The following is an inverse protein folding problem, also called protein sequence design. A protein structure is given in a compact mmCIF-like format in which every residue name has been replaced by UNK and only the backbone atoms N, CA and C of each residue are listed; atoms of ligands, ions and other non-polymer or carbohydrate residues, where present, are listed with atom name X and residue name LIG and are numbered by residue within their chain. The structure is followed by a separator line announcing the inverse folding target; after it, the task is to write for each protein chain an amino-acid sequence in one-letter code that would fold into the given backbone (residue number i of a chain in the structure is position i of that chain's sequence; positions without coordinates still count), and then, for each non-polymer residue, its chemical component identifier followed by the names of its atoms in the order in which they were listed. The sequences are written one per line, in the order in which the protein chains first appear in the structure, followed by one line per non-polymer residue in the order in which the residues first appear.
data_IF_537096141526
#
_entry.id   IF_537096141526
#
_cell.length_a   1.000
_cell.length_b   1.000
_cell.length_c   1.000
_cell.angle_alpha   90.00
_cell.angle_beta   90.00
_cell.angle_gamma   90.00
#
_symmetry.space_group_name_H-M   'P 1'
#
loop_
_entity.id
_entity.type
_entity.pdbx_description
1 polymer ?
#
# COMPACT_ATOMS: atom_id res chain seq x y z
N UNK A 1 12.10 1.58 2.48
CA UNK A 1 11.47 1.99 3.28
C UNK A 1 11.13 3.17 4.16
N UNK A 2 10.38 3.39 4.93
CA UNK A 2 10.55 4.65 5.42
C UNK A 2 9.59 4.97 6.59
N UNK A 3 10.16 5.92 7.31
CA UNK A 3 9.35 6.27 8.25
C UNK A 3 8.83 7.54 8.07
N UNK A 4 7.58 8.04 8.34
CA UNK A 4 6.40 9.52 7.64
C UNK A 4 6.82 10.79 8.84
N UNK A 5 7.74 11.49 8.87
CA UNK A 5 7.75 12.40 10.19
C UNK A 5 7.23 13.00 10.19
N UNK A 6 5.50 13.26 9.90
CA UNK A 6 4.59 13.95 10.25
C UNK A 6 3.61 12.89 10.55
N UNK A 7 2.90 11.94 10.29
CA UNK A 7 1.82 11.28 10.18
C UNK A 7 2.53 9.71 11.24
N UNK A 8 4.11 9.90 11.23
CA UNK A 8 4.22 8.18 11.84
C UNK A 8 4.53 6.88 10.95
N UNK A 9 3.71 7.24 10.09
CA UNK A 9 3.45 5.96 9.67
C UNK A 9 4.98 5.45 9.22
N UNK A 10 4.84 3.74 9.12
CA UNK A 10 5.91 3.64 8.87
C UNK A 10 5.62 2.52 7.23
N UNK A 11 6.32 2.21 6.44
CA UNK A 11 6.53 1.91 5.28
C UNK A 11 7.92 0.80 4.46
N UNK A 12 7.15 0.12 3.86
CA UNK A 12 8.15 -0.46 2.83
C UNK A 12 7.54 -1.16 2.02
N UNK A 13 8.42 -0.49 0.60
CA UNK A 13 7.66 -1.24 -0.66
C UNK A 13 8.86 -2.10 -1.16
N UNK A 14 8.96 -3.03 -2.01
CA UNK A 14 9.40 -3.97 -2.80
C UNK A 14 9.56 -4.34 -4.23
N UNK A 15 10.26 -4.66 -5.29
CA UNK A 15 9.86 -5.14 -6.52
C UNK A 15 11.23 -6.23 -6.66
N UNK A 16 10.88 -7.19 -7.70
CA UNK A 16 11.73 -7.74 -7.59
C UNK A 16 11.61 -8.71 -9.07
N UNK A 17 12.56 -9.62 -9.45
CA UNK A 17 12.14 -10.46 -10.67
C UNK A 17 12.55 -11.86 -10.42
N UNK A 18 11.34 -12.38 -9.07
CA UNK A 18 10.87 -13.05 -8.32
C UNK A 18 9.54 -13.12 -7.64
N UNK A 19 9.08 -14.25 -8.06
CA UNK A 19 7.56 -14.73 -7.74
C UNK A 19 7.10 -14.31 -6.38
N UNK A 20 6.16 -13.24 -6.00
CA UNK A 20 5.26 -12.72 -4.63
C UNK A 20 6.29 -12.79 -3.64
N UNK A 21 7.56 -11.35 -3.97
CA UNK A 21 8.28 -11.01 -3.22
C UNK A 21 7.57 -10.53 -1.96
N UNK A 22 6.49 -9.89 -2.07
CA UNK A 22 6.03 -9.44 -1.05
C UNK A 22 6.19 -10.01 0.54
N UNK A 23 5.92 -11.10 0.80
CA UNK A 23 5.69 -11.82 1.97
C UNK A 23 6.97 -12.14 2.40
N UNK A 24 8.30 -12.33 1.60
CA UNK A 24 9.46 -12.65 1.81
C UNK A 24 9.99 -11.46 2.05
N UNK A 25 9.99 -10.54 1.67
CA UNK A 25 10.81 -8.86 1.58
C UNK A 25 10.22 -8.12 2.79
N UNK A 26 9.29 -7.53 2.75
CA UNK A 26 8.25 -6.47 3.36
C UNK A 26 7.82 -7.09 4.77
N UNK A 27 8.28 -6.30 5.35
CA UNK A 27 7.74 -6.37 7.03
C UNK A 27 7.59 -5.43 7.94
N UNK A 28 5.92 -4.69 8.57
CA UNK A 28 6.00 -4.01 9.18
C UNK A 28 4.72 -4.22 10.13
N UNK A 29 5.19 -3.67 11.55
CA UNK A 29 4.22 -3.39 13.01
C UNK A 29 3.66 -2.03 13.05
N UNK A 30 2.47 -1.68 13.36
CA UNK A 30 1.81 -0.44 13.56
C UNK A 30 2.42 -0.27 15.16
N UNK A 31 3.15 1.24 15.00
CA UNK A 31 3.26 1.44 16.21
C UNK A 31 5.08 1.00 16.66
N UNK A 32 5.42 0.32 15.84
CA UNK A 32 6.89 -0.54 16.35
C UNK A 32 7.83 -0.67 15.06
N UNK A 33 7.61 -0.46 13.96
CA UNK A 33 8.60 -0.55 12.70
C UNK A 33 8.16 -0.89 11.73
N UNK A 34 9.16 -1.04 10.68
CA UNK A 34 9.65 -1.54 9.45
C UNK A 34 10.37 -2.54 9.11
N UNK A 35 10.87 -3.19 8.14
CA UNK A 35 11.97 -4.31 7.90
C UNK A 35 11.89 -4.89 6.73
N UNK A 36 13.10 -4.76 6.05
CA UNK A 36 13.01 -4.84 4.57
C UNK A 36 14.21 -5.92 4.52
N UNK A 37 13.87 -7.47 4.46
CA UNK A 37 15.09 -8.09 4.26
C UNK A 37 15.39 -8.76 2.72
N UNK A 38 16.40 -8.89 1.95
CA UNK A 38 16.36 -9.18 0.49
C UNK A 38 17.89 -10.01 0.12
N UNK A 39 18.17 -10.48 -0.77
CA UNK A 39 19.19 -10.76 -1.68
C UNK A 39 18.90 -11.96 -1.52
N UNK A 40 20.06 -12.60 -1.29
CA UNK A 40 19.44 -14.16 -0.44
C UNK A 40 19.25 -13.88 1.16
N UNK A 41 17.63 -13.98 0.70
CA UNK A 41 15.93 -13.68 1.55
C UNK A 41 16.34 -14.61 2.86
N UNK A 42 16.84 -13.72 4.01
CA UNK A 42 16.08 -14.85 5.16
C UNK A 42 15.25 -14.25 5.82
N UNK A 43 13.21 -14.60 5.81
CA UNK A 43 12.65 -14.12 6.48
C UNK A 43 12.67 -13.55 7.59
N UNK A 44 13.28 -14.62 8.43
CA UNK A 44 13.19 -13.99 9.70
C UNK A 44 13.54 -13.14 10.52
N UNK A 45 14.42 -12.72 9.37
CA UNK A 45 14.80 -11.01 9.63
C UNK A 45 13.65 -10.10 10.25
N UNK A 46 12.55 -10.68 9.58
CA UNK A 46 11.28 -9.47 9.50
C UNK A 46 10.90 -9.75 10.61
N UNK A 47 10.32 -10.83 11.43
CA UNK A 47 9.52 -10.86 12.99
C UNK A 47 10.24 -10.72 13.69
N UNK A 48 11.93 -11.42 13.74
CA UNK A 48 12.58 -11.15 14.86
C UNK A 48 13.29 -9.60 15.21
N UNK A 49 13.31 -9.32 13.97
CA UNK A 49 14.10 -7.52 14.34
C UNK A 49 12.55 -6.74 15.23
N UNK A 50 11.40 -7.00 14.49
CA UNK A 50 9.94 -6.33 14.77
C UNK A 50 9.90 -6.51 16.14
N UNK A 51 10.20 -8.22 16.81
CA UNK A 51 10.53 -8.59 18.31
C UNK A 51 10.87 -7.52 19.22
N UNK A 52 12.36 -7.31 18.77
CA UNK A 52 13.50 -6.30 19.21
C UNK A 52 12.84 -5.71 19.22
N UNK A 53 12.52 -4.98 18.63
CA UNK A 53 11.88 -3.35 18.67
C UNK A 53 10.94 -3.02 19.38
N UNK A 54 9.90 -3.94 19.78
CA UNK A 54 8.95 -4.39 20.02
C UNK A 54 9.26 -4.32 21.50
N UNK A 55 10.80 -4.78 22.35
CA UNK A 55 11.39 -4.75 23.08
C UNK A 55 11.95 -4.01 23.41
N UNK A 56 12.27 -2.30 22.83
CA UNK A 56 12.24 -1.59 22.94
C UNK A 56 13.98 -0.94 22.75
N UNK A 57 14.45 -2.41 22.09
CA UNK A 57 15.49 -2.47 21.45
C UNK A 57 16.01 -1.19 19.81
N UNK A 58 16.52 -0.17 19.99
CA UNK A 58 16.41 0.28 18.71
C UNK A 58 16.88 -0.18 17.64
N UNK A 59 16.07 0.08 16.18
CA UNK A 59 17.03 -1.02 14.71
C UNK A 59 18.47 -0.75 15.09
N UNK A 60 19.76 -0.16 14.86
CA UNK A 60 20.87 -0.16 14.80
C UNK A 60 21.13 -1.25 15.70
N UNK A 61 20.86 -1.39 16.87
CA UNK A 61 21.40 -2.62 17.78
C UNK A 61 20.43 -3.90 17.50
N UNK A 62 18.96 -4.03 17.31
CA UNK A 62 18.39 -5.26 16.87
C UNK A 62 19.14 -5.75 15.78
N UNK A 63 19.36 -4.78 14.43
CA UNK A 63 20.46 -5.50 13.48
C UNK A 63 20.83 -6.06 13.49
N UNK A 64 21.93 -5.46 14.63
CA UNK A 64 23.49 -5.76 14.95
C UNK A 64 23.77 -6.63 15.47
N UNK A 65 22.69 -7.15 16.14
CA UNK A 65 22.46 -9.06 17.10
C UNK A 65 22.32 -9.91 15.98
N UNK A 66 20.74 -9.28 15.13
CA UNK A 66 20.88 -10.51 14.21
C UNK A 66 21.84 -10.30 13.30
N UNK A 67 22.39 -9.70 12.70
CA UNK A 67 23.63 -10.12 11.71
C UNK A 67 24.96 -11.03 12.21
N UNK A 68 24.71 -10.64 13.50
CA UNK A 68 26.19 -11.20 14.42
C UNK A 68 25.99 -12.59 14.30
N UNK A 69 24.59 -13.02 14.58
CA UNK A 69 24.39 -14.40 14.60
C UNK A 69 23.87 -15.28 13.80
N UNK A 70 24.17 -14.79 12.55
CA UNK A 70 23.63 -15.61 11.15
C UNK A 70 25.40 -15.78 10.49
N UNK A 71 25.52 -16.87 10.24
CA UNK A 71 26.45 -17.08 9.37
C UNK A 71 26.48 -16.68 8.04
N UNK A 72 25.44 -16.48 7.22
CA UNK A 72 25.48 -15.91 6.22
C UNK A 72 25.62 -14.58 5.89
N UNK A 73 25.20 -13.30 6.84
CA UNK A 73 25.19 -12.41 7.01
C UNK A 73 26.24 -11.69 5.48
N UNK A 74 26.71 -12.15 4.93
CA UNK A 74 27.58 -11.54 3.44
C UNK A 74 26.81 -11.85 2.69
N UNK A 75 25.97 -12.28 2.32
CA UNK A 75 25.16 -12.65 1.12
C UNK A 75 23.77 -11.85 1.75
N UNK A 76 23.55 -11.37 2.84
CA UNK A 76 21.95 -10.39 3.46
C UNK A 76 21.91 -9.01 2.73
N UNK A 77 21.16 -8.62 2.19
CA UNK A 77 20.91 -7.20 2.61
C UNK A 77 19.61 -6.74 3.39
N UNK A 78 19.32 -6.44 4.71
CA UNK A 78 18.37 -5.89 5.24
C UNK A 78 18.52 -4.33 5.83
N UNK A 79 17.40 -4.26 5.73
CA UNK A 79 17.08 -2.69 6.86
C UNK A 79 16.30 -2.50 7.77
N UNK A 80 16.08 -1.78 8.69
CA UNK A 80 15.22 -1.74 9.88
C UNK A 80 14.99 -0.14 10.08
N UNK A 81 14.13 0.30 10.52
CA UNK A 81 13.01 1.28 11.02
C UNK A 81 12.33 0.92 12.20
N UNK A 82 12.61 1.70 13.34
CA UNK A 82 11.71 1.85 14.42
C UNK A 82 10.91 2.78 14.39
N UNK A 83 9.78 2.80 15.31
CA UNK A 83 9.04 3.94 15.39
C UNK A 83 9.81 5.15 15.76
N UNK A 84 10.70 5.45 16.54
CA UNK A 84 11.45 6.94 17.02
C UNK A 84 12.26 7.33 16.39
N UNK A 85 12.21 6.58 14.82
CA UNK A 85 13.11 7.05 13.43
C UNK A 85 14.46 6.18 13.49
N UNK A 86 15.04 5.69 14.33
CA UNK A 86 16.47 5.16 14.37
C UNK A 86 16.83 3.98 13.19
N UNK A 87 17.31 4.34 11.95
CA UNK A 87 17.56 3.14 10.94
C UNK A 87 18.83 2.49 11.15
N UNK A 88 18.92 1.61 10.53
CA UNK A 88 19.92 1.03 10.15
C UNK A 88 20.11 0.27 8.97
N UNK A 89 21.04 -0.04 8.27
CA UNK A 89 20.95 -1.04 7.15
C UNK A 89 21.98 -2.02 6.64
N UNK A 90 22.44 -2.42 5.93
CA UNK A 90 23.21 -3.84 5.67
C UNK A 90 22.81 -4.24 4.37
N UNK A 91 24.26 -4.18 3.73
CA UNK A 91 24.68 -4.90 2.25
C UNK A 91 25.43 -5.56 2.78
N UNK A 92 25.43 -6.45 2.81
CA UNK A 92 26.64 -8.10 3.05
C UNK A 92 27.31 -7.65 1.51
N UNK A 93 28.94 -7.87 1.74
CA UNK A 93 30.31 -7.50 0.57
C UNK A 93 29.76 -8.97 -0.69
N UNK A 94 29.20 -10.46 -0.13
CA UNK A 94 29.21 -11.01 -1.11
C UNK A 94 27.32 -11.24 -1.80
N UNK A 95 26.33 -9.74 -1.49
CA UNK A 95 25.90 -9.59 -2.35
C UNK A 95 25.65 -9.17 -3.72
N UNK A 96 25.13 -9.85 -4.32
CA UNK A 96 25.20 -10.46 -6.08
C UNK A 96 25.55 -8.55 -6.52
N UNK A 97 25.87 -7.96 -7.48
CA UNK A 97 26.46 -6.86 -7.92
C UNK A 97 25.16 -6.67 -9.01
N UNK A 98 24.86 -5.28 -9.62
CA UNK A 98 25.43 -4.26 -8.22
C UNK A 98 24.42 -4.28 -6.84
N UNK A 99 24.55 -4.40 -5.56
CA UNK A 99 23.82 -4.09 -4.80
C UNK A 99 25.12 -3.01 -3.55
N UNK A 100 23.95 -2.91 -3.12
CA UNK A 100 23.95 -1.13 -2.41
C UNK A 100 23.15 -0.60 -1.41
N UNK A 101 23.08 0.11 -0.97
CA UNK A 101 22.30 1.11 -0.26
C UNK A 101 22.76 2.47 0.35
N UNK A 102 21.14 3.76 0.62
CA UNK A 102 21.84 4.51 0.54
C UNK A 102 20.49 5.28 1.65
N UNK A 103 21.32 5.36 2.92
CA UNK A 103 20.48 5.91 4.06
C UNK A 103 20.16 7.65 4.10
N UNK A 104 18.56 7.92 4.06
CA UNK A 104 18.16 9.46 4.43
C UNK A 104 18.51 9.15 6.01
N UNK A 105 17.75 10.89 6.18
CA UNK A 105 17.12 10.79 7.75
C UNK A 105 16.19 9.99 8.38
N UNK A 106 14.94 9.41 7.13
CA UNK A 106 13.57 8.60 7.61
C UNK A 106 13.37 7.85 6.69
N UNK A 107 14.61 7.16 5.22
CA UNK A 107 14.30 6.45 4.64
C UNK A 107 15.27 5.43 4.73
N UNK A 108 15.40 4.34 3.67
CA UNK A 108 16.43 3.45 3.29
C UNK A 108 16.18 2.96 1.87
N UNK A 109 17.15 3.02 1.11
CA UNK A 109 16.78 2.13 -0.33
C UNK A 109 17.89 1.90 -0.40
N UNK A 110 17.60 0.53 -0.48
CA UNK A 110 18.73 -1.08 -0.87
C UNK A 110 18.14 -1.28 -2.07
N UNK A 111 19.56 -1.97 -3.28
CA UNK A 111 19.71 -2.75 -4.10
C UNK A 111 20.15 -3.83 -4.19
N UNK A 112 19.52 -4.84 -5.01
CA UNK A 112 21.05 -6.04 -5.29
C UNK A 112 20.53 -6.38 -6.56
N UNK A 113 21.80 -7.03 -7.09
CA UNK A 113 21.36 -7.76 -8.62
C UNK A 113 20.51 -6.39 -9.93
N UNK A 114 21.40 -5.15 -9.62
CA UNK A 114 21.17 -3.95 -10.42
C UNK A 114 21.21 -3.97 -11.60
N UNK A 115 20.84 -3.53 -12.37
CA UNK A 115 21.41 -3.43 -13.82
C UNK A 115 22.95 -2.21 -13.57
N UNK A 116 22.73 -0.78 -12.82
CA UNK A 116 23.30 -0.16 -12.20
C UNK A 116 23.59 0.05 -10.72
N UNK A 117 24.80 0.34 -10.50
CA UNK A 117 25.02 0.77 -9.04
C UNK A 117 24.62 2.07 -9.00
N UNK A 118 24.05 3.09 -9.21
CA UNK A 118 23.06 3.94 -9.16
C UNK A 118 21.72 3.79 -8.76
N UNK A 119 21.34 2.76 -9.02
CA UNK A 119 19.98 2.51 -8.61
C UNK A 119 19.41 3.30 -7.17
N UNK A 120 20.38 2.61 -5.81
CA UNK A 120 20.00 3.05 -4.71
C UNK A 120 20.20 4.39 -4.47
N UNK A 121 20.81 5.43 -5.36
CA UNK A 121 20.97 6.83 -5.45
C UNK A 121 19.83 7.71 -6.15
N UNK A 122 19.49 6.88 -7.19
CA UNK A 122 17.85 7.19 -7.53
C UNK A 122 17.00 6.92 -6.98
N UNK A 123 16.64 6.19 -6.19
CA UNK A 123 15.31 5.57 -5.15
C UNK A 123 15.54 6.30 -4.11
N UNK A 124 16.27 6.97 -3.57
CA UNK A 124 16.82 7.95 -2.83
C UNK A 124 16.57 9.58 -2.76
N UNK A 125 16.92 9.87 -4.05
CA UNK A 125 16.95 10.86 -4.68
C UNK A 125 14.94 11.59 -4.83
N UNK A 126 14.31 10.34 -5.41
CA UNK A 126 13.21 10.19 -5.93
C UNK A 126 12.40 10.52 -4.69
N UNK A 127 12.33 9.50 -3.87
CA UNK A 127 12.14 9.48 -2.23
C UNK A 127 11.44 10.96 -1.73
N UNK A 128 12.79 11.54 -1.91
CA UNK A 128 12.99 13.02 -1.39
C UNK A 128 12.15 13.95 -1.73
N UNK A 129 12.24 13.80 -3.43
CA UNK A 129 11.43 14.96 -4.17
C UNK A 129 10.52 14.37 -4.33
N UNK A 130 9.91 13.63 -4.19
CA UNK A 130 8.30 13.31 -4.43
C UNK A 130 7.81 13.34 -2.83
N UNK A 131 6.21 13.82 -3.01
CA UNK A 131 5.58 15.00 -1.89
C UNK A 131 4.24 13.77 -2.17
N UNK A 132 3.57 14.22 -0.24
CA UNK A 132 2.54 13.61 -0.55
C UNK A 132 2.43 12.16 0.44
N UNK A 133 1.59 11.30 0.42
CA UNK A 133 1.62 10.36 1.04
C UNK A 133 2.44 9.04 1.34
N UNK A 134 3.24 8.78 2.07
CA UNK A 134 4.18 8.22 2.69
C UNK A 134 3.94 6.95 1.14
N UNK A 135 3.28 6.34 0.61
CA UNK A 135 2.97 5.27 -0.21
C UNK A 135 3.69 5.56 -1.48
N UNK A 136 3.05 7.17 -2.11
CA UNK A 136 3.31 7.57 -2.94
C UNK A 136 4.89 7.83 -3.34
N UNK A 137 5.34 8.27 -2.19
CA UNK A 137 6.65 8.00 -2.47
C UNK A 137 7.54 7.31 -2.00
N UNK A 138 7.25 6.30 -1.60
CA UNK A 138 8.13 4.94 -1.54
C UNK A 138 7.65 3.87 -3.08
N UNK A 139 6.12 4.74 -3.85
CA UNK A 139 5.99 3.86 -4.90
C UNK A 139 7.22 5.05 -5.95
N UNK A 140 7.20 5.83 -5.90
CA UNK A 140 8.11 6.95 -6.62
C UNK A 140 9.87 6.37 -6.21
N UNK A 141 10.31 6.01 -5.69
CA UNK A 141 11.43 5.70 -5.06
C UNK A 141 11.93 4.08 -6.07
N UNK A 142 10.54 3.37 -6.11
CA UNK A 142 10.54 1.75 -6.68
C UNK A 142 10.40 2.42 -8.40
N UNK A 143 9.86 3.34 -9.06
CA UNK A 143 9.69 4.02 -10.24
C UNK A 143 10.64 4.33 -10.75
N UNK A 144 11.45 5.01 -9.70
CA UNK A 144 13.03 5.51 -10.22
C UNK A 144 14.15 4.47 -10.21
N UNK A 145 13.89 3.41 -9.21
CA UNK A 145 14.74 2.23 -9.68
C UNK A 145 14.71 1.90 -11.22
N UNK A 146 13.62 1.43 -11.17
CA UNK A 146 13.35 0.83 -13.05
C UNK A 146 13.89 1.40 -13.63
N UNK A 147 13.40 3.07 -13.80
CA UNK A 147 13.73 3.83 -14.53
C UNK A 147 15.31 3.96 -14.80
N UNK A 148 16.51 3.99 -13.69
CA UNK A 148 17.35 3.57 -13.71
C UNK A 148 18.07 2.62 -14.48
N UNK A 149 17.14 1.38 -14.71
CA UNK A 149 17.50 0.09 -15.59
C UNK A 149 17.26 -1.14 -14.46
N UNK A 150 16.93 -1.29 -12.97
CA UNK A 150 16.10 -1.72 -12.26
C UNK A 150 16.49 -3.23 -12.16
N UNK A 151 15.83 -4.70 -11.48
CA UNK A 151 16.69 -5.61 -11.57
C UNK A 151 17.23 -6.17 -13.08
N UNK A 152 18.46 -6.46 -13.25
CA UNK A 152 18.87 -7.06 -14.47
C UNK A 152 18.11 -8.21 -15.12
N UNK A 153 17.43 -8.87 -14.49
CA UNK A 153 16.74 -10.29 -14.83
C UNK A 153 15.14 -9.93 -15.40
N UNK A 154 14.76 -8.82 -15.28
CA UNK A 154 13.47 -7.92 -15.62
C UNK A 154 12.82 -7.40 -14.31
N UNK A 155 11.71 -7.63 -14.76
CA UNK A 155 10.30 -7.43 -13.45
C UNK A 155 9.42 -8.89 -13.36
N UNK A 156 9.15 -8.76 -12.54
CA UNK A 156 7.80 -10.00 -11.92
C UNK A 156 6.62 -9.55 -11.16
N UNK A 157 7.28 -9.04 -9.68
CA UNK A 157 6.43 -8.98 -8.65
C UNK A 157 6.71 -7.50 -8.14
N UNK A 158 5.79 -7.14 -7.21
CA UNK A 158 5.94 -6.08 -6.52
C UNK A 158 5.29 -5.54 -4.51
N UNK A 159 5.42 -5.40 -4.30
CA UNK A 159 4.17 -5.16 -2.86
C UNK A 159 4.93 -3.57 -2.25
N UNK A 160 3.79 -3.55 -1.24
CA UNK A 160 3.95 -2.43 -0.60
C UNK A 160 3.19 -2.57 0.72
N UNK A 161 3.75 -2.10 1.96
CA UNK A 161 3.70 -2.56 3.27
C UNK A 161 3.04 -0.85 4.15
N UNK A 162 2.34 -0.69 4.41
CA UNK A 162 2.38 0.86 5.15
C UNK A 162 1.42 0.62 6.59
N UNK A 163 2.12 1.02 7.72
CA UNK A 163 1.39 0.71 8.78
C UNK A 163 1.43 2.28 9.32
N UNK A 164 0.28 2.36 10.25
CA UNK A 164 0.40 3.56 11.00
C UNK A 164 1.70 3.96 12.31
N UNK A 165 1.90 4.95 12.66
CA UNK A 165 2.84 4.99 13.71
C UNK A 165 2.19 4.68 15.26
N UNK A 166 0.61 4.44 15.28
CA UNK A 166 0.42 4.03 16.61
C UNK A 166 -0.75 3.29 16.08
N UNK A 167 -1.04 2.46 17.56
CA UNK A 167 -2.61 1.44 17.23
C UNK A 167 -2.11 0.78 17.31
N UNK A 168 -2.82 -0.54 17.11
CA UNK A 168 -2.52 -2.30 17.08
C UNK A 168 -2.02 -2.65 16.23
N UNK A 169 -1.20 -3.35 16.74
CA UNK A 169 -0.07 -4.03 16.01
C UNK A 169 -0.09 -5.04 14.53
N UNK A 170 -1.92 -5.19 14.27
CA UNK A 170 -2.30 -5.60 13.00
C UNK A 170 -2.92 -4.76 11.76
N UNK A 171 -3.00 -3.19 12.42
CA UNK A 171 -3.37 -2.39 11.91
C UNK A 171 -2.33 -2.09 10.35
N UNK A 172 -2.91 -1.94 9.24
CA UNK A 172 -2.68 -1.34 8.16
C UNK A 172 -3.05 -0.40 7.38
N UNK A 173 -2.58 0.36 6.84
CA UNK A 173 -2.85 1.50 6.24
C UNK A 173 -3.02 1.31 4.36
N UNK A 174 -1.83 0.30 4.12
CA UNK A 174 -1.65 -0.48 3.07
C UNK A 174 -1.08 -1.63 3.02
N UNK A 175 -1.74 -2.40 2.42
CA UNK A 175 -1.23 -4.18 2.09
C UNK A 175 -1.45 -4.63 0.40
N UNK A 176 -0.56 -4.22 -0.06
CA UNK A 176 -0.87 -3.99 -1.36
C UNK A 176 -0.16 -5.31 -2.01
N UNK A 177 -0.20 -6.31 -3.35
CA UNK A 177 1.00 -6.88 -3.75
C UNK A 177 0.45 -7.48 -4.74
N UNK A 178 1.41 -7.37 -6.11
CA UNK A 178 1.64 -8.20 -7.17
C UNK A 178 2.25 -9.25 -7.63
N UNK A 179 1.67 -10.31 -7.60
CA UNK A 179 2.68 -11.54 -6.98
C UNK A 179 3.32 -12.08 -8.52
N UNK A 180 2.76 -11.92 -9.98
CA UNK A 180 3.38 -12.24 -10.93
C UNK A 180 2.43 -11.09 -12.19
N UNK A 181 3.09 -9.99 -12.70
CA UNK A 181 3.30 -9.24 -13.26
C UNK A 181 4.08 -8.97 -14.32
N UNK A 182 4.10 -8.73 -15.87
CA UNK A 182 5.45 -8.22 -16.97
C UNK A 182 5.44 -6.69 -16.76
N UNK A 183 4.55 -6.53 -15.61
CA UNK A 183 4.65 -4.90 -15.28
C UNK A 183 4.17 -4.48 -13.69
N UNK A 184 4.41 -5.12 -12.91
CA UNK A 184 3.84 -4.96 -11.67
C UNK A 184 4.13 -3.76 -11.12
N UNK A 185 4.72 -2.61 -10.93
CA UNK A 185 4.82 -1.35 -10.49
C UNK A 185 3.69 -0.35 -11.69
N UNK A 186 3.25 -0.72 -12.75
CA UNK A 186 2.14 -0.34 -12.74
C UNK A 186 0.40 -0.65 -12.23
N UNK A 187 0.83 -2.27 -12.10
CA UNK A 187 -0.51 -2.65 -11.58
C UNK A 187 -0.23 -2.34 -9.87
N UNK A 188 0.74 -2.40 -9.03
CA UNK A 188 1.06 -1.85 -8.11
C UNK A 188 0.09 -0.07 -7.82
N UNK A 189 1.17 0.54 -9.08
CA UNK A 189 -0.15 2.09 -8.73
C UNK A 189 -1.64 2.05 -9.06
N UNK A 190 -2.03 0.37 -9.82
CA UNK A 190 -3.69 1.09 -10.39
C UNK A 190 -4.05 0.46 -8.63
N UNK A 191 -3.73 -0.12 -8.31
CA UNK A 191 -3.68 -0.78 -6.56
C UNK A 191 -4.31 0.23 -5.56
N UNK A 192 -2.69 0.99 -5.81
CA UNK A 192 -2.84 1.87 -4.96
C UNK A 192 -3.63 2.77 -5.03
N UNK A 193 -4.35 2.73 -6.66
CA UNK A 193 -5.55 4.27 -6.68
C UNK A 193 -7.09 3.44 -5.83
N UNK A 194 -6.90 2.29 -6.40
CA UNK A 194 -8.17 1.66 -5.93
C UNK A 194 -8.24 1.49 -4.30
N UNK A 195 -7.12 1.38 -3.96
CA UNK A 195 -6.83 1.64 -2.38
C UNK A 195 -7.52 2.73 -2.17
N UNK A 196 -7.40 3.82 -2.72
CA UNK A 196 -7.73 5.00 -2.07
C UNK A 196 -9.04 5.95 -2.70
N UNK A 197 -9.91 4.37 -3.55
CA UNK A 197 -10.95 5.04 -3.38
C UNK A 197 -11.78 4.04 -2.72
N UNK A 198 -11.49 2.84 -1.80
CA UNK A 198 -12.58 2.37 -0.88
C UNK A 198 -11.99 2.59 0.08
N UNK A 199 -10.93 3.59 0.39
CA UNK A 199 -10.39 4.26 1.62
C UNK A 199 -11.69 5.46 1.98
N UNK A 200 -12.25 6.03 0.88
CA UNK A 200 -12.79 7.05 0.75
C UNK A 200 -14.12 6.51 1.08
N UNK A 201 -14.36 5.51 0.13
CA UNK A 201 -15.76 4.59 0.62
C UNK A 201 -15.88 4.39 1.77
N UNK A 202 -14.94 4.15 2.44
CA UNK A 202 -15.06 3.65 3.90
C UNK A 202 -15.63 4.86 4.96
N UNK A 203 -14.28 5.95 4.31
CA UNK A 203 -15.14 7.05 5.40
C UNK A 203 -16.78 7.74 5.44
N UNK A 204 -16.97 7.65 4.04
CA UNK A 204 -18.34 7.47 3.67
C UNK A 204 -19.38 6.44 4.30
N UNK A 205 -19.22 5.63 4.84
CA UNK A 205 -19.68 4.84 5.23
C UNK A 205 -19.90 5.30 6.71
N UNK A 206 -19.06 6.05 7.53
CA UNK A 206 -18.82 6.01 8.77
C UNK A 206 -19.31 7.36 9.08
N UNK A 207 -19.48 8.45 7.90
CA UNK A 207 -20.33 9.62 7.80
C UNK A 207 -21.86 9.21 7.71
N UNK A 208 -21.81 8.21 7.20
CA UNK A 208 -23.47 8.20 6.50
C UNK A 208 -24.36 7.16 8.26
N UNK A 209 -23.48 6.66 9.23
CA UNK A 209 -24.02 6.23 9.72
C UNK A 209 -24.15 7.05 11.30
N UNK A 210 -22.99 7.85 10.80
CA UNK A 210 -22.80 9.08 12.02
C UNK A 210 -24.37 10.49 11.47
N UNK A 211 -25.08 10.20 10.61
CA UNK A 211 -26.08 11.24 9.68
C UNK A 211 -25.59 12.11 8.94
N UNK A 212 -24.44 12.25 8.63
CA UNK A 212 -23.75 13.00 7.95
C UNK A 212 -24.21 13.00 6.16
N UNK A 213 -25.02 12.87 5.40
CA UNK A 213 -25.35 12.21 4.27
C UNK A 213 -24.77 13.06 3.40
N UNK A 214 -24.92 14.15 3.42
CA UNK A 214 -24.15 15.23 1.95
C UNK A 214 -22.88 15.03 2.34
N UNK A 215 -22.41 14.80 3.38
CA UNK A 215 -20.62 14.61 3.47
C UNK A 215 -20.18 13.30 2.89
N UNK A 216 -21.39 12.05 3.19
CA UNK A 216 -20.97 10.99 2.98
C UNK A 216 -21.06 10.71 1.00
N UNK A 217 -21.79 11.57 0.64
CA UNK A 217 -22.01 11.51 -0.72
C UNK A 217 -21.24 11.76 -1.14
N UNK A 218 -20.22 13.11 -0.62
CA UNK A 218 -19.36 13.65 -1.30
C UNK A 218 -18.11 12.65 -1.54
N UNK A 219 -17.55 12.23 -0.33
CA UNK A 219 -16.89 11.10 -0.53
C UNK A 219 -17.21 9.58 -1.44
N UNK A 220 -18.11 9.07 -1.19
CA UNK A 220 -18.81 8.47 -2.72
C UNK A 220 -18.68 8.83 -4.25
N UNK A 221 -18.39 9.93 -4.37
CA UNK A 221 -18.08 10.82 -5.23
C UNK A 221 -16.92 10.81 -6.15
N UNK A 222 -16.35 11.10 -4.72
CA UNK A 222 -14.66 11.14 -5.04
C UNK A 222 -14.17 9.48 -5.27
N UNK A 223 -14.68 8.67 -4.66
CA UNK A 223 -14.07 7.31 -4.36
C UNK A 223 -14.48 6.68 -6.12
N UNK A 224 -15.79 7.06 -6.46
CA UNK A 224 -16.21 6.49 -8.14
C UNK A 224 -15.31 7.25 -9.52
N UNK A 225 -14.88 8.62 -9.09
CA UNK A 225 -14.21 9.35 -9.72
C UNK A 225 -12.62 8.93 -9.76
N UNK A 226 -12.47 8.14 -9.22
CA UNK A 226 -10.74 7.46 -8.90
C UNK A 226 -11.12 5.77 -9.21
N UNK A 227 -11.96 5.45 -9.43
CA UNK A 227 -12.47 4.00 -9.72
C UNK A 227 -13.62 4.65 -11.15
N UNK A 228 -13.45 4.19 -12.02
CA UNK A 228 -15.03 4.70 -12.70
C UNK A 228 -15.07 3.52 -13.29
N UNK A 229 -14.39 2.48 -13.57
CA UNK A 229 -14.71 1.03 -13.60
C UNK A 229 -15.09 -0.06 -12.13
N UNK A 230 -15.11 0.37 -11.92
CA UNK A 230 -15.59 -0.36 -10.56
C UNK A 230 -17.13 0.20 -10.29
N UNK A 231 -18.00 -1.52 -10.55
CA UNK A 231 -18.92 -1.40 -10.15
C UNK A 231 -19.23 -1.43 -9.06
N UNK A 232 -18.93 -2.30 -8.04
CA UNK A 232 -19.83 -1.59 -6.57
C UNK A 232 -19.38 -0.31 -5.97
N UNK A 233 -18.30 0.17 -6.32
CA UNK A 233 -18.39 1.82 -6.26
C UNK A 233 -19.11 2.83 -6.98
N UNK A 234 -19.60 2.76 -7.93
CA UNK A 234 -20.75 3.13 -9.05
C UNK A 234 -22.20 2.76 -8.10
N UNK A 235 -22.54 1.45 -7.61
CA UNK A 235 -23.52 0.96 -7.23
C UNK A 235 -23.71 1.65 -5.56
N UNK A 236 -23.08 1.86 -4.88
CA UNK A 236 -23.06 2.65 -3.25
C UNK A 236 -23.25 3.89 -3.63
N UNK A 237 -22.09 4.85 -4.75
CA UNK A 237 -22.24 5.91 -5.15
C UNK A 237 -23.39 6.08 -5.33
N UNK A 238 -24.52 5.47 -6.32
CA UNK A 238 -25.72 6.05 -6.60
C UNK A 238 -26.71 5.82 -5.79
N UNK A 239 -26.43 4.86 -4.75
CA UNK A 239 -27.57 4.62 -3.72
C UNK A 239 -27.22 6.17 -2.66
N UNK A 240 -26.11 6.80 -2.39
CA UNK A 240 -25.97 7.57 -1.53
C UNK A 240 -25.96 9.00 -2.34
N UNK A 241 -26.36 9.31 -3.78
CA UNK A 241 -26.75 10.23 -4.21
C UNK A 241 -28.56 10.68 -4.50
N UNK A 242 -28.84 9.30 -4.18
CA UNK A 242 -30.24 9.34 -4.76
C UNK A 242 -30.90 9.36 -3.17
N UNK A 243 -30.20 8.96 -1.64
CA UNK A 243 -30.61 9.45 -0.52
C UNK A 243 -30.34 11.19 -0.19
N UNK A 244 -29.26 11.45 -0.64
CA UNK A 244 -28.94 13.35 -0.50
C UNK A 244 -30.15 13.71 -1.90
N UNK A 245 -30.63 13.07 -2.48
CA UNK A 245 -32.26 14.00 -2.77
C UNK A 245 -31.75 14.09 -4.96
N UNK A 246 -30.49 13.11 -4.92
CA UNK A 246 -30.08 13.44 -6.86
C UNK A 246 -30.53 12.21 -7.04
N UNK A 247 -31.88 12.07 -7.26
CA UNK A 247 -32.49 10.48 -7.78
C UNK A 247 -31.81 9.98 -9.11
N UNK A 248 -31.90 10.99 -10.30
CA UNK A 248 -31.09 10.57 -11.33
C UNK A 248 -30.42 10.58 -11.58
N UNK A 249 -29.54 11.06 -10.80
CA UNK A 249 -28.01 10.70 -10.95
C UNK A 249 -27.50 9.41 -9.94
N UNK A 250 -28.41 9.13 -9.33
CA UNK A 250 -28.15 7.98 -8.12
C UNK A 250 -28.87 6.84 -9.32
N UNK A 251 -29.84 6.96 -9.95
CA UNK A 251 -30.17 5.77 -11.36
C UNK A 251 -29.34 5.33 -12.08
N UNK A 252 -28.95 6.37 -12.87
CA UNK A 252 -27.61 6.57 -13.15
C UNK A 252 -26.72 5.71 -12.88
N UNK A 253 -25.81 5.97 -11.88
CA UNK A 253 -24.80 5.14 -11.73
C UNK A 253 -25.16 3.60 -11.12
N UNK A 254 -26.45 3.43 -10.65
CA UNK A 254 -26.67 2.17 -10.31
C UNK A 254 -26.77 1.33 -11.90
N UNK A 255 -27.59 2.06 -12.50
CA UNK A 255 -27.53 1.24 -13.88
C UNK A 255 -26.20 1.30 -14.95
N UNK A 256 -25.64 1.85 -14.49
CA UNK A 256 -24.21 1.11 -15.01
C UNK A 256 -23.05 0.36 -13.79
N UNK A 257 -23.44 0.03 -13.52
CA UNK A 257 -22.87 -1.10 -12.40
C UNK A 257 -23.60 -2.01 -12.99
N UNK A 258 -25.06 -1.90 -13.11
CA UNK A 258 -25.37 -3.21 -13.64
C UNK A 258 -25.16 -3.77 -14.51
N UNK A 259 -24.83 -2.76 -15.73
CA UNK A 259 -24.45 -2.89 -16.75
C UNK A 259 -22.87 -3.93 -16.97
N UNK A 260 -22.13 -3.48 -15.92
CA UNK A 260 -20.71 -4.22 -15.78
C UNK A 260 -21.63 -5.72 -15.20
N UNK A 261 -22.47 -5.68 -14.05
CA UNK A 261 -22.84 -6.64 -13.47
C UNK A 261 -24.11 -6.51 -13.24
N UNK A 262 -24.83 -7.12 -13.69
CA UNK A 262 -26.19 -7.34 -13.48
C UNK A 262 -26.85 -7.68 -12.57
N UNK A 263 -26.20 -8.49 -11.37
CA UNK A 263 -26.52 -9.23 -9.92
C UNK A 263 -26.45 -7.87 -9.14
N UNK A 264 -26.02 -6.66 -9.59
CA UNK A 264 -26.19 -5.42 -8.55
C UNK A 264 -27.87 -5.07 -8.15
N UNK A 265 -28.83 -5.16 -9.27
CA UNK A 265 -30.19 -5.29 -9.39
C UNK A 265 -30.93 -6.07 -8.19
N UNK A 266 -30.55 -7.52 -8.61
CA UNK A 266 -30.71 -8.30 -7.35
C UNK A 266 -30.51 -8.34 -6.56
N UNK A 267 -29.14 -7.55 -5.59
CA UNK A 267 -28.80 -7.24 -4.74
C UNK A 267 -29.65 -5.62 -4.01
N UNK A 268 -30.03 -5.20 -4.97
CA UNK A 268 -30.85 -3.50 -4.99
C UNK A 268 -31.95 -4.50 -4.46
N UNK A 269 -32.68 -5.13 -4.47
CA UNK A 269 -33.76 -5.82 -4.35
C UNK A 269 -34.14 -6.42 -2.60
N UNK A 270 -32.66 -6.61 -2.20
CA UNK A 270 -32.22 -7.64 -1.11
C UNK A 270 -31.87 -6.22 0.11
N UNK A 271 -32.02 -5.25 -0.24
CA UNK A 271 -31.55 -4.11 0.93
C UNK A 271 -32.59 -3.87 1.60
N UNK A 272 -32.60 -3.80 2.89
CA UNK A 272 -33.62 -3.23 3.38
C UNK A 272 -33.38 -1.72 3.57
N UNK A 273 -34.37 -1.08 3.94
CA UNK A 273 -34.90 0.51 4.01
C UNK A 273 -34.17 0.98 4.95
N UNK A 274 -33.76 -0.17 6.24
CA UNK A 274 -32.43 0.92 7.17
C UNK A 274 -31.18 0.69 7.01
N UNK A 275 -31.11 -0.55 5.77
CA UNK A 275 -29.63 -0.34 5.27
C UNK A 275 -29.57 1.04 3.64
N UNK A 276 -30.40 0.85 2.90
CA UNK A 276 -30.55 1.73 1.99
C UNK A 276 -31.88 2.75 1.83
N UNK A 277 -32.24 3.57 2.19
CA UNK A 277 -33.09 4.12 2.15
C UNK A 277 -33.59 4.74 0.91
N UNK A 278 -33.07 4.96 0.36
CA UNK A 278 -33.52 5.50 -1.13
C UNK A 278 -33.70 4.36 -2.54
N UNK A 279 -32.93 2.52 -1.79
CA UNK A 279 -32.78 1.32 -2.40
C UNK A 279 -34.56 1.95 -3.22
N UNK A 280 -35.69 1.68 -2.66
CA UNK A 280 -36.52 1.65 -3.27
C UNK A 280 -37.46 2.58 -4.03
N UNK A 281 -36.82 3.90 -4.25
CA UNK A 281 -36.78 5.33 -4.69
C UNK A 281 -36.63 4.73 -6.12
N UNK A 282 -35.04 3.62 -6.02
CA UNK A 282 -33.66 3.62 -7.55
C UNK A 282 -34.73 2.32 -7.78
N UNK A 283 -35.08 1.43 -7.42
CA UNK A 283 -35.52 0.36 -8.13
C UNK A 283 -36.40 0.84 -8.75
N UNK A 284 -37.81 1.60 -8.00
CA UNK A 284 -39.23 2.07 -8.79
C UNK A 284 -38.47 2.60 -10.11
N UNK A 285 -37.61 3.43 -10.12
CA UNK A 285 -37.34 4.36 -11.26
C UNK A 285 -36.33 3.67 -12.60
N UNK A 286 -35.91 2.16 -12.44
CA UNK A 286 -35.15 1.83 -13.14
C UNK A 286 -35.99 0.31 -13.11
N UNK A 287 -37.45 0.61 -12.90
CA UNK A 287 -38.23 0.16 -13.81
C UNK A 287 -39.13 0.25 -14.47
N UNK A 288 -38.93 1.73 -14.81
CA UNK A 288 -39.84 3.07 -15.71
C UNK A 288 -38.81 2.91 -17.05
#
# INVERSE_FOLDING_TARGET
MARDGTTGELGVAVQSHWFSVGPLCAWARAGIGAVATQSVVEPAYGPNALDRLADGIPAPQALGELLAADPLAAVRQVAVIDNAGHLSAHTGADCIAHAGHVKGGDHSCQANMMARDTVPAAMSAAFKRATGLLQDRLLAALEAAEAEGGDIRGRQSAAMLVVPGEGEPWRRTVDLRVEDSPDPLKELRRLLTLQRAYDLAGAGDELLAAGRTDEAGALYTQAAALAPDSDELLFWAGLARAQAGDLDAGVAAVKRAAEVNPDWLTLLGRLSPEFAPAGEAVRQALSR
#
